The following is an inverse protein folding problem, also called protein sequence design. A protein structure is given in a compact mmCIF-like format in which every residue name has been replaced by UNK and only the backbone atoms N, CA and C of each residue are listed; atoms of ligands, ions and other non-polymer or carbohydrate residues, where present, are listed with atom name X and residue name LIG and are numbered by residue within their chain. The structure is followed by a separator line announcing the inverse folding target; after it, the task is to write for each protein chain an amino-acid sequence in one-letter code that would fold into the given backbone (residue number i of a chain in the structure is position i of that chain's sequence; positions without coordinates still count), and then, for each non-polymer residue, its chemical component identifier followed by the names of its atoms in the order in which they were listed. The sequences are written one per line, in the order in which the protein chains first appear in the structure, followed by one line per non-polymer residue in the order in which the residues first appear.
data_IF_197302502649
#
_entry.id   IF_197302502649
#
_cell.length_a   1.000
_cell.length_b   1.000
_cell.length_c   1.000
_cell.angle_alpha   90.00
_cell.angle_beta   90.00
_cell.angle_gamma   90.00
#
_symmetry.space_group_name_H-M   'P 1'
#
loop_
_entity.id
_entity.type
_entity.pdbx_description
1 polymer ?
#
# COMPACT_ATOMS: atom_id res chain seq x y z
N UNK A 1 28.70 8.59 -0.48
CA UNK A 1 28.46 7.47 -0.03
C UNK A 1 26.88 7.74 1.14
N UNK A 2 26.18 8.66 0.87
CA UNK A 2 25.02 9.06 1.74
C UNK A 2 23.82 8.59 1.88
N UNK A 3 23.79 7.28 2.46
CA UNK A 3 22.58 6.47 2.71
C UNK A 3 21.20 7.23 3.45
N UNK A 4 20.76 8.08 2.38
CA UNK A 4 19.57 8.81 3.39
C UNK A 4 18.29 8.07 3.28
N UNK A 5 18.29 7.68 4.97
CA UNK A 5 16.99 7.00 5.43
C UNK A 5 16.04 7.38 5.12
N UNK A 6 15.29 7.33 3.80
CA UNK A 6 13.82 7.70 3.73
C UNK A 6 13.02 6.96 4.72
N UNK A 7 13.38 7.18 5.98
CA UNK A 7 12.54 6.65 6.82
C UNK A 7 10.88 7.45 6.53
N UNK A 8 10.21 6.97 6.05
CA UNK A 8 8.74 7.61 6.07
C UNK A 8 8.29 7.92 7.48
N UNK A 9 8.68 8.84 7.59
CA UNK A 9 8.01 9.60 9.42
C UNK A 9 6.26 10.20 9.10
N UNK A 10 5.83 8.99 8.65
CA UNK A 10 4.05 8.77 9.16
C UNK A 10 4.12 8.78 10.81
N UNK A 11 4.55 9.70 11.32
CA UNK A 11 3.88 9.80 12.33
C UNK A 11 2.46 9.47 12.53
N UNK A 12 1.87 8.49 12.86
CA UNK A 12 0.77 8.35 12.66
C UNK A 12 -0.13 8.75 14.19
N UNK A 13 -0.36 9.19 15.01
CA UNK A 13 -0.85 9.19 16.66
C UNK A 13 -2.17 9.19 15.94
N UNK A 14 -2.92 8.19 17.19
CA UNK A 14 -4.63 7.95 17.14
C UNK A 14 -4.79 9.36 17.32
N UNK A 15 -6.56 9.77 17.13
CA UNK A 15 -6.84 11.18 18.10
C UNK A 15 -7.07 11.20 19.27
N UNK A 16 -7.04 9.96 20.37
CA UNK A 16 -6.32 10.04 21.71
C UNK A 16 -4.65 10.50 22.01
N UNK A 17 -4.07 10.78 20.90
CA UNK A 17 -2.48 10.94 20.86
C UNK A 17 -1.93 9.43 21.32
N UNK A 18 -2.34 8.14 21.09
CA UNK A 18 -1.73 7.18 21.34
C UNK A 18 -1.05 6.36 20.27
N UNK A 19 0.66 5.96 20.60
CA UNK A 19 1.40 5.68 18.61
C UNK A 19 0.61 4.52 18.70
N UNK A 20 0.97 4.34 17.80
CA UNK A 20 0.09 3.21 17.04
C UNK A 20 1.89 1.85 16.57
N UNK A 21 2.69 1.99 17.04
CA UNK A 21 4.14 1.48 17.18
C UNK A 21 3.41 0.09 18.07
N UNK A 22 3.60 -1.26 17.58
CA UNK A 22 2.81 -2.34 18.27
C UNK A 22 1.56 -2.93 17.75
N UNK A 23 0.52 -2.28 17.38
CA UNK A 23 -0.79 -2.28 17.40
C UNK A 23 -0.86 -3.36 16.21
N UNK A 24 -1.12 -4.42 16.04
CA UNK A 24 -1.78 -5.71 14.58
C UNK A 24 -2.60 -4.61 13.67
N UNK A 25 -2.37 -5.17 12.26
CA UNK A 25 -2.70 -4.40 11.00
C UNK A 25 -4.17 -4.77 11.28
N UNK A 26 -4.46 -6.18 12.09
CA UNK A 26 -5.66 -6.09 11.65
C UNK A 26 -7.07 -5.16 12.76
N UNK A 27 -6.14 -5.09 14.01
CA UNK A 27 -6.68 -3.79 14.62
C UNK A 27 -6.51 -2.77 14.82
N UNK A 28 -5.88 -2.28 13.61
CA UNK A 28 -5.52 -0.46 12.69
C UNK A 28 -6.86 -0.89 12.32
N UNK A 29 -6.99 -1.28 11.49
CA UNK A 29 -8.21 -1.12 10.94
C UNK A 29 -9.97 -1.63 10.47
N UNK A 30 -10.14 -2.55 12.22
CA UNK A 30 -10.82 -3.08 12.50
C UNK A 30 -12.29 -2.33 12.69
N UNK A 31 -12.19 -0.37 13.29
CA UNK A 31 -12.84 -0.04 13.51
C UNK A 31 -12.83 1.33 13.00
N UNK A 32 -12.71 1.02 10.96
CA UNK A 32 -12.76 1.98 10.55
C UNK A 32 -14.36 1.84 9.71
N UNK A 33 -14.86 3.02 9.83
CA UNK A 33 -16.63 3.05 8.86
C UNK A 33 -16.08 2.57 7.59
N UNK A 34 -16.96 2.28 6.64
CA UNK A 34 -16.74 1.78 4.65
C UNK A 34 -16.86 3.01 4.59
N UNK A 35 -17.23 4.43 4.50
CA UNK A 35 -16.96 5.50 3.92
C UNK A 35 -15.18 6.09 4.38
N UNK A 36 -15.11 5.90 5.83
CA UNK A 36 -13.54 6.16 6.30
C UNK A 36 -12.46 4.89 5.63
N UNK A 37 -12.92 4.10 5.13
CA UNK A 37 -12.48 2.92 4.45
C UNK A 37 -11.87 2.92 3.06
N UNK A 38 -13.17 3.50 2.38
CA UNK A 38 -12.73 3.75 1.11
C UNK A 38 -12.17 5.32 0.99
N UNK A 39 -12.14 6.00 1.58
CA UNK A 39 -11.28 7.65 1.21
C UNK A 39 -9.96 7.28 1.60
N UNK A 40 -9.44 6.21 2.48
CA UNK A 40 -7.56 5.58 2.59
C UNK A 40 -7.81 4.89 1.95
N UNK A 41 -8.51 3.96 1.24
CA UNK A 41 -8.05 3.30 -0.18
C UNK A 41 -7.67 4.00 -1.24
N UNK A 42 -8.91 5.38 -2.15
CA UNK A 42 -8.76 6.43 -2.10
C UNK A 42 -7.42 6.89 -2.04
N UNK A 43 -6.90 7.46 -1.39
CA UNK A 43 -6.20 8.27 -0.76
C UNK A 43 -4.56 7.39 -0.62
N UNK A 44 -4.24 6.59 -0.63
CA UNK A 44 -3.31 5.50 -0.56
C UNK A 44 -2.84 4.88 -1.89
N UNK A 45 -4.29 4.87 -2.68
CA UNK A 45 -4.09 4.27 -4.51
C UNK A 45 -3.26 5.83 -4.75
N UNK A 46 -3.72 6.86 -4.99
CA UNK A 46 -3.44 8.17 -5.55
C UNK A 46 -1.93 8.71 -5.20
N UNK A 47 -1.14 7.86 -4.18
CA UNK A 47 0.06 7.98 -3.91
C UNK A 47 1.18 6.77 -4.42
N UNK A 48 0.67 5.75 -4.74
CA UNK A 48 1.10 4.94 -5.46
C UNK A 48 1.29 4.91 -6.62
N UNK A 49 -0.35 5.36 -7.29
CA UNK A 49 -0.13 5.73 -8.78
C UNK A 49 0.64 6.90 -9.16
N UNK A 50 0.98 8.56 -8.09
CA UNK A 50 1.89 9.27 -8.09
C UNK A 50 3.47 8.88 -8.13
N UNK A 51 3.80 8.07 -7.44
CA UNK A 51 4.80 6.92 -6.91
C UNK A 51 5.61 6.51 -8.30
N UNK A 52 4.40 5.69 -9.37
CA UNK A 52 4.53 4.66 -10.56
C UNK A 52 4.68 5.90 -11.63
N UNK A 53 3.92 7.45 -11.16
CA UNK A 53 4.61 8.32 -12.31
C UNK A 53 5.96 8.91 -12.77
N UNK A 54 6.81 8.82 -10.90
CA UNK A 54 7.98 8.91 -10.90
C UNK A 54 9.09 7.94 -11.54
N UNK A 55 8.41 7.12 -11.72
CA UNK A 55 9.47 6.11 -12.17
C UNK A 55 9.48 5.64 -13.71
N UNK A 56 10.96 6.18 -14.43
CA UNK A 56 10.78 5.18 -15.94
C UNK A 56 10.21 4.27 -16.04
N UNK A 57 9.92 3.47 -17.31
CA UNK A 57 9.52 1.98 -17.80
C UNK A 57 11.15 1.21 -17.34
N UNK A 58 12.20 1.56 -17.80
CA UNK A 58 13.15 0.91 -18.02
C UNK A 58 13.21 0.44 -15.98
N UNK A 59 12.87 1.56 -15.47
CA UNK A 59 13.49 1.31 -13.82
C UNK A 59 12.59 0.47 -13.09
N UNK A 60 10.97 0.69 -13.48
CA UNK A 60 10.10 -0.31 -13.08
C UNK A 60 10.27 -1.55 -14.10
N UNK A 61 10.67 -1.86 -14.54
CA UNK A 61 10.75 -3.06 -15.29
C UNK A 61 12.28 -4.55 -14.85
N UNK A 62 13.40 -3.46 -14.65
CA UNK A 62 14.76 -3.94 -14.72
C UNK A 62 14.79 -4.59 -13.36
N UNK A 63 15.60 -5.89 -13.75
CA UNK A 63 15.95 -6.65 -12.63
C UNK A 63 16.77 -6.01 -11.73
N UNK A 64 17.03 -5.71 -10.10
CA UNK A 64 17.85 -5.35 -9.33
C UNK A 64 18.30 -3.89 -9.45
N UNK A 65 17.32 -2.75 -10.16
CA UNK A 65 17.56 -1.68 -10.48
C UNK A 65 17.52 -0.93 -8.96
N UNK A 66 17.02 -2.00 -7.52
CA UNK A 66 16.89 -0.92 -6.40
C UNK A 66 17.54 -1.62 -5.50
N UNK A 67 18.27 -1.63 -4.46
CA UNK A 67 18.75 -2.36 -3.90
C UNK A 67 18.08 -3.51 -2.79
N UNK A 68 16.91 -2.74 -2.67
CA UNK A 68 15.63 -3.48 -1.97
C UNK A 68 14.70 -4.60 -2.74
N UNK A 69 14.83 -4.34 -3.81
CA UNK A 69 14.55 -5.30 -4.40
C UNK A 69 15.50 -6.56 -5.09
N UNK A 70 15.11 -7.94 -4.32
CA UNK A 70 16.24 -8.70 -4.54
C UNK A 70 16.21 -9.11 -6.21
N UNK A 71 15.42 -9.75 -6.49
CA UNK A 71 15.54 -10.80 -7.73
C UNK A 71 14.27 -10.56 -8.99
N UNK A 72 13.61 -9.61 -8.21
CA UNK A 72 12.48 -9.39 -9.29
C UNK A 72 12.65 -8.04 -9.70
N UNK A 73 11.72 -7.77 -10.23
CA UNK A 73 11.65 -6.03 -11.12
C UNK A 73 10.65 -5.21 -9.95
N UNK A 74 10.53 -3.91 -10.22
CA UNK A 74 9.98 -3.03 -9.53
C UNK A 74 8.21 -3.14 -9.61
N UNK A 75 8.20 -3.53 -10.82
CA UNK A 75 6.46 -4.02 -11.20
C UNK A 75 5.89 -4.82 -10.39
N UNK A 76 6.94 -5.82 -9.99
CA UNK A 76 5.85 -7.07 -9.13
C UNK A 76 5.18 -7.03 -8.20
N UNK A 77 6.16 -5.47 -7.12
CA UNK A 77 5.57 -4.88 -6.13
C UNK A 77 4.79 -4.12 -6.26
N UNK A 78 4.55 -3.48 -7.42
CA UNK A 78 3.55 -2.31 -7.54
C UNK A 78 2.33 -3.37 -7.90
N UNK A 79 2.53 -4.19 -8.72
CA UNK A 79 1.29 -5.39 -9.89
C UNK A 79 0.76 -5.77 -7.87
N UNK A 80 1.32 -6.45 -7.48
CA UNK A 80 1.29 -7.08 -6.18
C UNK A 80 -0.22 -6.61 -5.58
N UNK A 81 0.14 -5.27 -5.03
CA UNK A 81 -0.25 -4.53 -4.00
C UNK A 81 -1.33 -3.10 -4.62
N UNK A 82 -1.52 -3.62 -6.21
CA UNK A 82 -2.72 -2.79 -6.73
C UNK A 82 -3.39 -3.77 -7.58
N UNK A 83 -3.08 -3.94 -9.22
CA UNK A 83 -4.01 -4.89 -9.59
C UNK A 83 -4.28 -6.18 -9.41
N UNK A 84 -3.60 -6.36 -8.50
CA UNK A 84 -3.62 -8.08 -8.56
C UNK A 84 -4.50 -8.05 -7.02
N UNK A 85 -3.97 -6.56 -6.31
CA UNK A 85 -5.10 -7.26 -5.07
C UNK A 85 -6.22 -6.42 -5.24
N UNK A 86 -6.79 -5.67 -6.59
CA UNK A 86 -7.78 -5.22 -6.31
C UNK A 86 -8.49 -6.19 -7.07
N UNK A 87 -8.19 -7.10 -7.83
CA UNK A 87 -8.71 -7.91 -8.27
C UNK A 87 -9.37 -9.05 -7.56
N UNK A 88 -8.08 -9.23 -6.35
CA UNK A 88 -8.64 -10.53 -5.32
C UNK A 88 -9.27 -10.09 -4.69
N UNK A 89 -9.55 -8.30 -4.29
CA UNK A 89 -10.41 -8.01 -3.06
C UNK A 89 -11.55 -7.89 -3.53
N UNK A 90 -12.05 -7.30 -5.10
CA UNK A 90 -13.51 -7.32 -5.49
C UNK A 90 -14.28 -8.56 -6.09
N UNK A 91 -13.50 -9.66 -6.37
CA UNK A 91 -13.72 -11.40 -5.76
C UNK A 91 -14.26 -11.36 -4.56
N UNK A 92 -13.76 -11.12 -3.45
CA UNK A 92 -14.11 -11.57 -2.02
C UNK A 92 -14.86 -10.69 -2.03
N UNK A 93 -15.29 -9.50 -2.31
CA UNK A 93 -16.68 -8.29 -2.21
C UNK A 93 -17.77 -9.13 -2.44
N UNK A 94 -17.80 -9.44 -4.14
CA UNK A 94 -18.55 -10.18 -4.66
C UNK A 94 -18.95 -11.73 -3.81
N UNK A 95 -18.03 -12.41 -3.55
CA UNK A 95 -18.58 -13.46 -2.78
C UNK A 95 -19.49 -13.14 -1.79
N UNK A 96 -19.15 -12.07 -0.76
CA UNK A 96 -20.03 -11.59 0.64
C UNK A 96 -21.46 -10.83 0.14
N UNK A 97 -21.06 -9.99 -1.40
CA UNK A 97 -22.48 -10.08 -1.53
C UNK A 97 -23.57 -10.85 -2.05
N UNK A 98 -22.89 -12.02 -2.63
CA UNK A 98 -24.04 -13.41 -2.75
C UNK A 98 -24.44 -13.61 -1.58
N UNK A 99 -24.05 -13.90 -0.40
CA UNK A 99 -23.86 -14.34 1.01
C UNK A 99 -25.22 -13.36 2.18
N UNK A 100 -25.33 -12.31 1.61
CA UNK A 100 -26.10 -11.39 1.98
C UNK A 100 -27.23 -11.47 1.10
#
# INVERSE_FOLDING_TARGET
MSSRETRCSIRREQPDGSSLFGISKRKRYKTIFPRGAIRKLELSHERVMSLIQQHTQEEIMAKKHYKWVKTSNLYSYFAANTADHYIWALKKCAQMAKQL
#
